data_IF_067313875600
#
_entry.id   IF_067313875600
#
_cell.length_a   1.000
_cell.length_b   1.000
_cell.length_c   1.000
_cell.angle_alpha   90.00
_cell.angle_beta   90.00
_cell.angle_gamma   90.00
#
_symmetry.space_group_name_H-M   'P 1'
#
loop_
_entity.id
_entity.type
_entity.pdbx_description
1 polymer ?
#
# COMPACT_ATOMS: atom_id res chain seq x y z
N UNK A 1 20.75 25.47 -4.51
CA UNK A 1 19.98 24.82 -2.63
C UNK A 1 18.66 24.33 -3.46
N UNK A 2 18.60 23.06 -3.63
CA UNK A 2 17.26 22.81 -4.41
C UNK A 2 15.91 22.80 -3.27
N UNK A 3 15.41 23.47 -3.12
CA UNK A 3 14.01 23.85 -2.22
C UNK A 3 13.27 22.11 -1.73
N UNK A 4 13.54 21.93 -0.69
CA UNK A 4 12.97 20.67 0.52
C UNK A 4 11.13 20.98 -0.52
N UNK A 5 10.85 20.19 -1.44
CA UNK A 5 9.28 19.47 -1.45
C UNK A 5 8.70 18.39 -0.85
N UNK A 6 7.69 18.92 -0.69
CA UNK A 6 6.44 18.17 0.38
C UNK A 6 5.42 17.50 -0.37
N UNK A 7 4.68 16.46 -0.02
CA UNK A 7 3.53 15.65 -0.48
C UNK A 7 3.16 15.17 0.89
N UNK A 8 1.71 14.56 0.03
CA UNK A 8 0.78 13.92 1.22
C UNK A 8 0.59 12.77 0.69
N UNK A 9 0.22 11.87 1.44
CA UNK A 9 -0.63 10.51 0.60
C UNK A 9 -1.36 10.46 1.71
N UNK A 10 -2.80 9.99 1.39
CA UNK A 10 -3.72 9.22 2.06
C UNK A 10 -3.66 7.54 2.28
N UNK A 11 -3.48 7.25 2.96
CA UNK A 11 -3.91 5.38 3.12
C UNK A 11 -5.32 5.01 3.36
N UNK A 12 -5.70 3.77 2.77
CA UNK A 12 -6.72 3.36 2.44
C UNK A 12 -7.89 3.12 3.64
N UNK A 13 -6.86 3.35 5.22
CA UNK A 13 -7.53 3.36 6.66
C UNK A 13 -8.00 4.73 7.53
N UNK A 14 -7.61 5.94 5.91
CA UNK A 14 -7.66 7.56 6.03
C UNK A 14 -6.75 8.17 6.75
N UNK A 15 -5.81 7.25 7.43
CA UNK A 15 -4.34 8.26 7.88
C UNK A 15 -4.44 8.94 6.69
N UNK A 16 -3.61 10.50 6.95
CA UNK A 16 -2.82 11.09 6.01
C UNK A 16 -1.63 11.08 6.58
N UNK A 17 -0.04 10.44 5.72
CA UNK A 17 1.33 10.85 6.11
C UNK A 17 1.94 12.17 4.97
N UNK A 18 2.44 12.61 5.69
CA UNK A 18 3.51 14.39 4.63
C UNK A 18 4.53 13.55 5.15
N UNK A 19 5.23 14.05 4.06
CA UNK A 19 6.54 13.89 3.61
C UNK A 19 7.49 14.87 2.90
N UNK A 20 8.66 15.57 3.77
CA UNK A 20 9.16 16.25 3.04
C UNK A 20 10.78 16.00 2.86
N UNK A 21 11.13 16.31 1.60
CA UNK A 21 12.89 16.48 1.64
C UNK A 21 13.19 17.07 0.62
N UNK A 22 14.60 16.93 0.29
CA UNK A 22 15.14 17.64 -0.87
C UNK A 22 15.26 16.38 -1.69
N UNK A 23 14.93 15.42 -1.84
CA UNK A 23 14.86 13.95 -2.69
C UNK A 23 13.43 14.82 -3.37
N UNK A 24 13.60 13.82 -4.60
CA UNK A 24 12.51 13.72 -5.65
C UNK A 24 11.27 12.85 -5.07
N UNK A 25 10.52 13.51 -4.53
CA UNK A 25 8.97 12.81 -4.48
C UNK A 25 7.50 12.84 -5.49
N UNK A 26 7.98 12.66 -6.70
CA UNK A 26 7.09 13.08 -7.70
C UNK A 26 6.31 12.15 -8.49
N UNK A 27 6.82 10.72 -7.88
CA UNK A 27 6.42 9.37 -7.87
C UNK A 27 4.87 9.14 -7.42
N UNK A 28 4.24 8.26 -7.99
CA UNK A 28 3.24 7.98 -7.58
C UNK A 28 3.06 7.10 -6.45
N UNK A 29 1.99 6.82 -5.17
CA UNK A 29 2.39 6.37 -4.04
C UNK A 29 1.38 5.54 -4.21
N UNK A 30 1.26 4.12 -3.70
CA UNK A 30 0.06 3.07 -3.49
C UNK A 30 0.04 3.14 -1.79
N UNK A 31 -1.76 2.93 -1.72
CA UNK A 31 -1.69 1.99 -0.15
C UNK A 31 -2.29 0.62 -0.38
N UNK A 32 -1.83 0.08 0.27
CA UNK A 32 -2.41 -1.09 0.87
C UNK A 32 -2.87 -1.09 2.05
N UNK A 33 -4.56 -1.72 2.25
CA UNK A 33 -4.89 -2.46 3.89
C UNK A 33 -5.89 -3.75 3.86
N UNK A 34 -5.15 -4.30 4.61
CA UNK A 34 -5.90 -5.96 4.98
C UNK A 34 -7.32 -5.74 5.78
N UNK A 35 -8.61 -6.24 4.88
CA UNK A 35 -9.27 -6.38 6.15
C UNK A 35 -9.89 -7.18 6.12
N UNK A 36 -10.42 -7.73 7.25
CA UNK A 36 -11.44 -8.51 7.77
C UNK A 36 -12.75 -8.38 7.25
N UNK A 37 -13.16 -9.67 6.50
CA UNK A 37 -14.91 -9.24 6.12
C UNK A 37 -15.36 -10.86 5.67
N UNK A 38 -16.42 -10.95 7.15
CA UNK A 38 -16.92 -12.21 7.33
C UNK A 38 -16.07 -13.42 7.62
N UNK A 39 -15.04 -12.97 8.15
CA UNK A 39 -14.02 -13.71 8.73
C UNK A 39 -12.60 -13.97 7.81
N UNK A 40 -12.82 -13.60 6.42
CA UNK A 40 -11.83 -13.58 5.38
C UNK A 40 -10.81 -12.89 5.54
N UNK A 41 -9.52 -12.75 5.49
CA UNK A 41 -8.81 -11.79 5.39
C UNK A 41 -8.89 -11.10 3.87
N UNK A 42 -8.48 -10.10 3.05
CA UNK A 42 -8.66 -9.31 2.34
C UNK A 42 -7.76 -8.76 1.69
N UNK A 43 -7.03 -8.46 0.88
CA UNK A 43 -5.86 -6.63 1.18
C UNK A 43 -6.51 -6.22 -0.20
N UNK A 44 -6.66 -5.02 -0.17
CA UNK A 44 -7.03 -4.11 -1.04
C UNK A 44 -5.29 -3.09 -1.05
N UNK A 45 -5.51 -3.10 -2.82
CA UNK A 45 -4.36 -2.04 -3.28
C UNK A 45 -4.76 -0.67 -3.50
N UNK A 46 -5.07 0.27 -3.39
CA UNK A 46 -5.11 1.71 -4.37
C UNK A 46 -4.02 2.44 -4.35
N UNK A 47 -4.39 3.20 -6.06
CA UNK A 47 -3.46 4.36 -6.27
C UNK A 47 -3.99 4.80 -7.30
N UNK A 48 -3.40 5.94 -7.95
CA UNK A 48 -4.15 6.47 -9.34
C UNK A 48 -4.61 5.92 -10.20
N UNK A 49 -5.60 6.97 -10.84
CA UNK A 49 -6.59 6.13 -12.02
C UNK A 49 -6.00 5.07 -13.02
N UNK A 50 -4.99 4.98 -12.98
CA UNK A 50 -4.23 3.88 -13.92
C UNK A 50 -4.12 2.89 -13.22
N UNK A 51 -3.96 2.46 -11.98
CA UNK A 51 -3.49 1.26 -11.60
C UNK A 51 -4.64 -0.03 -11.61
N UNK A 52 -5.75 0.17 -11.67
CA UNK A 52 -6.16 -0.99 -12.20
C UNK A 52 -5.62 -1.50 -13.55
N UNK A 53 -5.78 -0.90 -14.68
CA UNK A 53 -5.10 -0.78 -16.00
C UNK A 53 -3.97 -1.45 -15.90
N UNK A 54 -2.97 -0.97 -15.59
CA UNK A 54 -1.47 -1.30 -15.10
C UNK A 54 -2.02 -2.78 -14.44
N UNK A 55 -2.77 -3.34 -13.27
CA UNK A 55 -2.41 -4.59 -12.59
C UNK A 55 -3.14 -5.49 -13.74
N UNK A 56 -4.21 -5.00 -14.52
CA UNK A 56 -4.74 -5.69 -15.65
C UNK A 56 -3.61 -6.57 -16.76
N UNK A 57 -3.38 -5.11 -16.90
CA UNK A 57 -2.10 -5.58 -18.61
C UNK A 57 -0.86 -6.87 -17.65
N UNK A 58 -0.71 -5.97 -16.42
CA UNK A 58 0.09 -7.83 -15.99
C UNK A 58 -0.35 -8.81 -15.75
N UNK A 59 -1.69 -8.32 -15.36
CA UNK A 59 -2.26 -10.54 -15.54
C UNK A 59 -2.75 -10.98 -17.09
N UNK A 60 -2.23 -9.98 -17.81
CA UNK A 60 -2.50 -10.80 -19.43
C UNK A 60 -4.46 -10.34 -19.71
N UNK A 61 -4.92 -9.19 -18.39
CA UNK A 61 -6.60 -9.33 -19.13
C UNK A 61 -6.47 -8.30 -19.97
N UNK A 62 -6.80 -8.76 -21.32
CA UNK A 62 -7.63 -7.81 -22.22
C UNK A 62 -8.45 -7.03 -22.23
N UNK A 63 -9.72 -7.28 -21.35
CA UNK A 63 -11.20 -7.03 -21.26
C UNK A 63 -11.47 -7.21 -19.99
N UNK A 64 -12.40 -6.88 -19.11
CA UNK A 64 -13.52 -6.57 -17.99
C UNK A 64 -14.76 -7.62 -18.54
N UNK A 65 -14.74 -8.78 -17.58
CA UNK A 65 -16.11 -9.57 -17.85
C UNK A 65 -17.17 -9.05 -17.57
N UNK A 66 -16.97 -8.30 -16.56
CA UNK A 66 -17.94 -7.13 -15.59
C UNK A 66 -17.76 -5.11 -15.90
N UNK A 67 -18.56 -5.00 -15.94
CA UNK A 67 -18.81 -3.41 -15.52
C UNK A 67 -19.86 -2.42 -14.91
N UNK A 68 -19.81 -2.04 -13.75
CA UNK A 68 -20.96 -2.06 -12.92
C UNK A 68 -20.86 -0.65 -12.50
N UNK A 69 -21.89 0.63 -12.06
CA UNK A 69 -21.54 1.80 -11.59
C UNK A 69 -21.67 1.40 -9.65
N UNK A 70 -20.87 1.80 -8.79
CA UNK A 70 -20.70 1.11 -7.82
C UNK A 70 -20.37 2.48 -6.70
N UNK A 71 -20.55 2.92 -5.84
CA UNK A 71 -20.32 3.65 -4.60
C UNK A 71 -19.65 4.92 -5.19
N UNK A 72 -20.29 5.78 -6.34
CA UNK A 72 -19.83 6.78 -7.13
C UNK A 72 -18.67 6.51 -8.29
N UNK A 73 -18.43 5.23 -8.30
CA UNK A 73 -16.83 4.77 -9.34
C UNK A 73 -17.99 3.81 -10.18
N UNK A 74 -16.70 2.97 -11.21
CA UNK A 74 -16.95 2.08 -12.12
C UNK A 74 -16.19 0.57 -11.40
N UNK A 75 -17.33 -0.33 -10.60
CA UNK A 75 -16.50 -1.60 -10.49
C UNK A 75 -15.66 -2.48 -11.80
N UNK A 76 -15.10 -3.06 -11.98
CA UNK A 76 -14.69 -3.77 -13.37
C UNK A 76 -14.55 -5.36 -12.47
N UNK A 77 -14.21 -6.60 -13.34
CA UNK A 77 -14.13 -7.60 -12.69
C UNK A 77 -13.60 -8.42 -13.77
N UNK A 78 -12.59 -8.84 -13.81
CA UNK A 78 -11.66 -10.37 -14.38
C UNK A 78 -11.64 -11.21 -14.12
N UNK A 79 -12.06 -12.76 -14.39
CA UNK A 79 -11.63 -13.68 -14.32
C UNK A 79 -9.99 -13.58 -14.67
N UNK A 80 -8.76 -14.22 -13.82
CA UNK A 80 -7.48 -14.43 -14.57
C UNK A 80 -7.56 -15.72 -14.30
N UNK A 81 -6.52 -15.98 -14.91
CA UNK A 81 -5.69 -17.46 -14.47
C UNK A 81 -4.36 -17.89 -14.46
N UNK A 82 -4.09 -18.24 -13.31
CA UNK A 82 -2.88 -18.04 -12.95
C UNK A 82 -2.51 -20.24 -12.50
N UNK A 83 -1.01 -20.84 -12.63
CA UNK A 83 -0.57 -21.75 -12.11
C UNK A 83 0.48 -21.72 -11.07
N UNK A 84 0.08 -22.05 -9.93
CA UNK A 84 0.69 -22.09 -8.61
C UNK A 84 2.06 -22.76 -9.19
N UNK A 85 3.48 -22.33 -8.91
CA UNK A 85 4.52 -22.81 -9.85
C UNK A 85 4.78 -24.39 -8.87
N UNK A 86 4.58 -25.01 -7.81
CA UNK A 86 5.04 -25.75 -6.88
C UNK A 86 3.90 -27.11 -7.13
N UNK A 87 2.89 -26.97 -7.43
CA UNK A 87 1.32 -27.75 -7.46
C UNK A 87 1.33 -28.05 -8.82
N UNK A 88 1.62 -26.63 -9.75
CA UNK A 88 0.61 -26.95 -10.71
C UNK A 88 -0.74 -26.64 -10.68
N UNK A 89 -0.94 -26.59 -9.70
CA UNK A 89 -2.32 -26.42 -9.54
C UNK A 89 -3.18 -24.95 -10.33
N UNK A 90 -4.48 -25.01 -11.65
CA UNK A 90 -4.73 -23.66 -11.69
C UNK A 90 -5.72 -23.00 -10.98
N UNK A 91 -5.58 -22.14 -10.85
CA UNK A 91 -6.41 -21.38 -9.79
C UNK A 91 -6.92 -20.01 -10.98
N UNK A 92 -8.31 -19.65 -10.04
CA UNK A 92 -9.10 -18.74 -11.15
C UNK A 92 -9.63 -17.58 -10.05
N UNK A 93 -8.78 -16.59 -9.88
CA UNK A 93 -8.77 -15.57 -9.12
C UNK A 93 -9.84 -14.66 -10.19
N UNK A 94 -10.58 -13.54 -9.66
CA UNK A 94 -11.20 -12.84 -9.73
C UNK A 94 -10.95 -11.78 -9.29
N UNK A 95 -10.15 -10.63 -10.70
CA UNK A 95 -9.64 -9.25 -9.94
C UNK A 95 -10.56 -8.59 -10.40
N UNK A 96 -10.48 -7.67 -9.04
CA UNK A 96 -11.63 -6.52 -9.09
C UNK A 96 -11.04 -5.35 -8.95
N UNK A 97 -11.38 -4.14 -9.99
CA UNK A 97 -10.89 -2.98 -10.15
C UNK A 97 -12.09 -2.10 -9.71
N UNK A 98 -11.91 -0.85 -8.55
CA UNK A 98 -12.96 -0.67 -8.89
C UNK A 98 -12.26 0.96 -8.80
N UNK A 99 -12.62 2.11 -10.34
CA UNK A 99 -12.45 3.18 -10.79
C UNK A 99 -12.76 4.23 -10.47
N UNK A 100 -12.41 5.51 -9.36
CA UNK A 100 -12.84 6.24 -9.23
C UNK A 100 -12.54 8.14 -10.46
N UNK A 101 -12.29 8.87 -10.19
CA UNK A 101 -11.86 10.07 -11.26
C UNK A 101 -10.77 10.13 -11.16
N UNK A 102 -10.07 9.91 -10.08
CA UNK A 102 -8.24 10.12 -9.55
C UNK A 102 -7.79 9.25 -9.38
N UNK A 103 -8.41 8.18 -8.47
CA UNK A 103 -7.85 6.89 -7.74
C UNK A 103 -8.90 5.92 -8.39
N UNK A 104 -7.82 4.36 -8.19
CA UNK A 104 -8.37 3.34 -8.47
C UNK A 104 -8.38 2.60 -7.18
N UNK A 105 -8.78 1.27 -7.31
CA UNK A 105 -8.19 0.38 -5.99
C UNK A 105 -8.30 -1.19 -6.67
N UNK A 106 -7.75 -2.07 -6.30
CA UNK A 106 -7.54 -3.45 -6.81
C UNK A 106 -7.47 -4.24 -5.83
N UNK A 107 -8.50 -5.43 -5.99
CA UNK A 107 -8.54 -6.54 -4.78
C UNK A 107 -8.01 -8.09 -5.94
N UNK A 108 -7.78 -8.95 -5.41
CA UNK A 108 -7.59 -10.44 -6.06
C UNK A 108 -8.11 -11.03 -5.48
N UNK A 109 -9.62 -11.80 -5.55
CA UNK A 109 -10.22 -12.60 -4.34
C UNK A 109 -10.35 -14.70 -5.35
N UNK A 110 -10.59 -15.34 -4.22
CA UNK A 110 -10.69 -16.46 -4.97
C UNK A 110 -12.31 -17.02 -4.69
N UNK A 111 -12.77 -18.28 -5.09
CA UNK A 111 -14.22 -18.68 -5.00
C UNK A 111 -15.18 -17.57 -4.74
N UNK A 112 -14.85 -16.74 -5.76
CA UNK A 112 -16.29 -15.33 -5.20
C UNK A 112 -16.47 -14.96 -6.29
N UNK A 113 -18.32 -14.41 -6.69
CA UNK A 113 -18.76 -13.85 -7.92
C UNK A 113 -18.63 -12.57 -7.78
N UNK A 114 -18.65 -11.34 -8.87
CA UNK A 114 -19.67 -10.23 -8.56
C UNK A 114 -20.33 -10.19 -7.57
N UNK A 115 -21.63 -10.73 -7.82
CA UNK A 115 -22.70 -10.72 -6.97
C UNK A 115 -22.18 -10.22 -5.50
N UNK A 116 -21.39 -11.64 -5.12
CA UNK A 116 -20.40 -11.79 -3.83
C UNK A 116 -19.76 -10.46 -3.54
N UNK A 117 -18.93 -9.71 -4.19
CA UNK A 117 -18.30 -9.06 -4.38
C UNK A 117 -18.88 -7.43 -4.16
N UNK A 118 -19.94 -7.62 -4.48
CA UNK A 118 -20.98 -5.96 -4.37
C UNK A 118 -21.04 -6.35 -2.71
N UNK A 119 -21.35 -7.14 -2.00
CA UNK A 119 -21.96 -7.74 -0.83
C UNK A 119 -20.68 -7.41 0.06
N UNK A 120 -19.71 -7.91 -0.22
CA UNK A 120 -18.26 -7.61 0.26
C UNK A 120 -17.94 -5.72 0.71
N UNK A 121 -17.83 -5.52 -0.32
CA UNK A 121 -17.29 -3.75 -0.67
C UNK A 121 -18.30 -2.91 -0.24
N UNK A 122 -19.94 -3.11 0.04
CA UNK A 122 -21.16 -2.62 0.10
C UNK A 122 -20.23 -2.41 2.05
N UNK A 123 -19.97 -3.23 2.31
CA UNK A 123 -19.24 -3.31 3.83
C UNK A 123 -18.05 -2.70 3.80
N UNK A 124 -17.65 -1.98 2.95
CA UNK A 124 -16.42 -1.04 3.18
C UNK A 124 -16.50 0.12 2.99
N UNK A 125 -17.71 0.90 2.52
CA UNK A 125 -17.86 2.45 2.78
C UNK A 125 -16.98 2.83 1.57
N UNK A 126 -16.62 2.78 0.26
CA UNK A 126 -15.38 3.21 -0.55
C UNK A 126 -15.87 4.77 -0.50
N UNK A 127 -14.73 5.55 -0.52
CA UNK A 127 -14.94 7.33 -0.77
C UNK A 127 -13.57 7.90 -1.52
N UNK A 128 -13.49 8.20 -2.32
CA UNK A 128 -12.56 9.11 -3.12
C UNK A 128 -12.87 10.17 -2.67
N UNK A 129 -12.00 11.17 -1.99
CA UNK A 129 -11.11 11.86 -1.74
C UNK A 129 -10.59 13.17 -2.90
N UNK A 130 -10.22 14.19 -2.05
CA UNK A 130 -9.33 15.07 -3.15
C UNK A 130 -8.10 14.47 -3.10
N UNK A 131 -7.08 13.74 -1.83
CA UNK A 131 -5.96 13.46 -1.59
C UNK A 131 -5.89 11.52 -1.76
N UNK A 132 -6.88 10.97 -2.39
CA UNK A 132 -6.52 9.33 -2.01
C UNK A 132 -7.95 8.90 -1.85
N UNK A 133 -8.01 7.26 -1.72
CA UNK A 133 -9.14 6.58 -1.54
C UNK A 133 -9.07 6.29 -0.09
N UNK A 134 -10.11 6.25 0.64
CA UNK A 134 -10.68 5.40 1.87
C UNK A 134 -11.65 4.43 1.89
N UNK A 135 -11.32 3.60 2.79
CA UNK A 135 -12.24 2.31 3.23
C UNK A 135 -12.72 2.31 4.52
N UNK A 136 -13.96 2.62 4.71
CA UNK A 136 -13.98 2.51 6.37
C UNK A 136 -15.35 1.35 6.54
N UNK A 137 -14.31 -0.02 7.03
CA UNK A 137 -15.16 -0.82 7.28
C UNK A 137 -16.07 -1.00 8.42
N UNK A 138 -17.12 -1.35 8.24
CA UNK A 138 -18.36 -1.17 9.07
C UNK A 138 -18.32 -2.86 9.70
N UNK A 139 -18.42 -2.59 11.13
CA UNK A 139 -17.97 -3.89 12.22
C UNK A 139 -19.39 -3.92 12.22
N UNK A 140 -20.56 -3.59 12.28
CA UNK A 140 -22.16 -4.14 12.37
C UNK A 140 -22.34 -5.43 11.01
N UNK A 141 -21.86 -4.80 10.04
CA UNK A 141 -22.14 -5.64 8.75
C UNK A 141 -21.07 -6.82 8.81
N UNK A 142 -20.02 -7.08 10.12
CA UNK A 142 -18.75 -8.04 10.06
C UNK A 142 -17.89 -7.71 9.12
N UNK A 143 -17.17 -6.35 8.57
CA UNK A 143 -15.72 -5.83 8.28
C UNK A 143 -15.52 -5.17 9.56
N UNK A 144 -13.82 -5.62 9.44
CA UNK A 144 -13.19 -4.64 10.26
C UNK A 144 -11.52 -4.51 9.87
N UNK A 145 -10.48 -3.68 10.04
CA UNK A 145 -9.47 -3.65 9.51
C UNK A 145 -8.63 -4.46 10.26
N UNK A 146 -7.79 -5.66 9.54
CA UNK A 146 -6.94 -6.22 10.32
C UNK A 146 -5.62 -5.69 10.98
N UNK A 147 -4.71 -4.94 10.36
CA UNK A 147 -3.85 -3.91 10.25
C UNK A 147 -4.21 -2.52 10.30
N UNK A 148 -3.20 -1.43 10.30
CA UNK A 148 -3.28 -0.09 10.01
C UNK A 148 -2.84 -0.03 8.33
N UNK A 149 -3.48 1.01 7.73
CA UNK A 149 -3.00 0.70 5.90
C UNK A 149 -1.61 0.99 6.03
N UNK A 150 -0.94 0.71 4.76
CA UNK A 150 0.12 1.00 4.43
C UNK A 150 -0.03 1.87 3.43
N UNK A 151 1.47 3.06 3.48
CA UNK A 151 1.63 3.73 2.01
C UNK A 151 2.89 3.34 1.67
N UNK A 152 2.57 2.99 0.56
CA UNK A 152 4.04 2.72 -0.85
C UNK A 152 4.86 3.44 -1.68
N UNK A 153 5.74 4.03 -1.58
CA UNK A 153 6.21 5.35 -1.99
C UNK A 153 8.13 4.79 -2.96
N UNK A 154 8.13 4.69 -4.20
CA UNK A 154 9.21 4.85 -5.03
C UNK A 154 10.00 6.20 -4.66
N UNK A 155 11.32 6.08 -4.03
CA UNK A 155 12.07 7.63 -4.44
C UNK A 155 13.11 7.42 -4.79
N UNK A 156 13.52 8.20 -6.55
CA UNK A 156 13.97 7.76 -6.76
C UNK A 156 16.12 7.85 -6.11
N UNK A 157 16.73 6.55 -6.05
CA UNK A 157 17.99 6.60 -5.53
C UNK A 157 17.54 6.09 -4.44
N UNK A 158 16.61 6.25 -3.17
CA UNK A 158 16.56 5.52 -2.22
C UNK A 158 16.09 4.46 -2.19
N UNK A 159 15.04 4.35 -2.75
CA UNK A 159 14.36 2.77 -3.16
C UNK A 159 12.74 2.76 -2.60
N UNK A 160 12.07 1.93 -2.44
CA UNK A 160 10.95 1.58 -2.01
C UNK A 160 10.63 1.83 -0.13
N UNK A 161 9.64 3.20 0.07
CA UNK A 161 9.52 3.55 1.36
C UNK A 161 8.31 3.29 1.66
N UNK A 162 8.21 2.14 2.81
CA UNK A 162 7.02 1.65 2.74
C UNK A 162 6.60 2.62 4.64
N UNK A 163 5.07 2.94 4.45
CA UNK A 163 4.59 4.00 6.01
C UNK A 163 3.41 3.51 6.29
N UNK A 164 3.29 3.15 7.65
CA UNK A 164 2.32 2.73 8.67
C UNK A 164 2.37 3.71 9.94
N UNK A 165 1.64 3.50 10.53
CA UNK A 165 1.32 4.18 12.21
C UNK A 165 1.98 3.22 12.75
N UNK A 166 2.61 3.78 13.82
CA UNK A 166 3.31 3.08 14.65
C UNK A 166 2.89 2.57 15.50
N UNK A 167 2.71 1.22 15.46
CA UNK A 167 1.73 -0.11 16.42
C UNK A 167 2.53 0.06 17.71
N UNK A 168 2.44 -0.92 18.86
CA UNK A 168 2.93 -1.58 20.17
C UNK A 168 4.24 -2.71 19.42
N UNK A 169 3.39 -3.16 18.37
CA UNK A 169 4.11 -4.51 17.42
C UNK A 169 5.30 -4.22 17.00
N UNK A 170 5.30 -3.43 16.42
CA UNK A 170 6.27 -2.49 15.43
C UNK A 170 8.16 -2.60 16.66
N UNK A 171 7.41 -1.85 18.05
CA UNK A 171 8.26 -2.07 19.30
C UNK A 171 9.10 -2.61 19.48
N UNK A 172 7.53 -3.80 19.96
CA UNK A 172 8.56 -4.75 19.92
C UNK A 172 9.80 -6.20 18.53
N UNK A 173 9.51 -5.64 17.10
CA UNK A 173 10.53 -5.87 16.31
C UNK A 173 11.39 -4.94 15.95
N UNK A 174 11.68 -4.04 16.78
CA UNK A 174 13.06 -3.42 16.82
C UNK A 174 14.25 -4.36 17.13
N UNK A 175 15.18 -3.96 16.49
CA UNK A 175 16.77 -4.93 16.92
C UNK A 175 17.01 -4.29 18.31
N UNK A 176 17.74 -5.32 19.15
CA UNK A 176 18.33 -5.03 20.58
C UNK A 176 19.13 -3.82 20.24
N UNK A 177 20.25 -3.57 19.79
CA UNK A 177 21.31 -2.26 19.20
C UNK A 177 20.46 -1.43 19.51
N UNK A 178 20.94 0.03 20.02
CA UNK A 178 20.63 1.54 19.41
C UNK A 178 20.60 1.63 18.21
N UNK A 179 19.34 2.21 17.81
CA UNK A 179 19.42 2.96 16.23
C UNK A 179 19.96 4.45 15.92
N UNK A 180 20.60 4.64 14.88
CA UNK A 180 20.79 6.13 14.59
C UNK A 180 19.82 6.94 14.86
N UNK A 181 20.41 7.98 15.23
CA UNK A 181 19.25 9.48 15.67
C UNK A 181 19.18 9.91 13.93
N UNK A 182 17.88 10.30 13.68
CA UNK A 182 17.91 11.29 12.38
C UNK A 182 16.76 12.17 13.10
N UNK A 183 16.47 12.98 11.75
CA UNK A 183 15.29 14.29 11.85
C UNK A 183 13.91 13.13 12.31
N UNK A 184 13.49 12.94 11.89
CA UNK A 184 12.18 11.89 12.13
C UNK A 184 11.86 10.48 12.64
N UNK A 185 12.86 10.10 13.53
CA UNK A 185 13.34 8.81 14.40
C UNK A 185 14.79 8.13 14.59
N UNK A 186 14.78 7.02 15.32
CA UNK A 186 15.82 6.48 15.35
C UNK A 186 15.70 5.50 14.10
N UNK A 187 16.76 5.29 13.07
CA UNK A 187 16.91 4.69 11.95
C UNK A 187 17.79 3.38 12.51
N UNK A 188 17.52 2.33 11.78
CA UNK A 188 17.61 0.51 12.33
C UNK A 188 17.95 0.36 11.01
N UNK A 189 19.18 -0.57 10.89
CA UNK A 189 19.54 -1.90 9.35
C UNK A 189 19.72 -3.02 10.03
N UNK A 190 18.65 -3.48 9.22
CA UNK A 190 18.43 -5.14 8.77
C UNK A 190 18.62 -5.91 7.93
N UNK A 191 18.64 -6.87 7.91
CA UNK A 191 18.44 -8.01 6.34
C UNK A 191 17.56 -8.95 6.10
N UNK A 192 16.81 -9.09 5.01
CA UNK A 192 16.03 -10.26 4.65
C UNK A 192 16.72 -11.42 4.52
N UNK A 193 15.86 -12.70 4.37
CA UNK A 193 16.30 -13.93 4.29
C UNK A 193 17.40 -13.84 3.21
N UNK A 194 17.48 -13.37 2.43
CA UNK A 194 17.92 -13.29 0.98
C UNK A 194 19.05 -12.66 1.19
N UNK A 195 19.81 -11.95 2.02
CA UNK A 195 20.77 -10.88 2.61
C UNK A 195 20.76 -9.58 2.12
N UNK A 196 19.85 -9.14 1.31
CA UNK A 196 19.55 -8.01 0.63
C UNK A 196 19.05 -7.06 2.34
N UNK A 197 19.70 -6.23 2.55
CA UNK A 197 19.51 -5.04 3.26
C UNK A 197 18.24 -4.37 3.34
N UNK A 198 17.55 -4.22 4.37
CA UNK A 198 16.49 -2.98 4.14
C UNK A 198 16.88 -2.22 5.93
N UNK A 199 16.14 -0.68 5.67
CA UNK A 199 16.22 0.22 7.19
C UNK A 199 14.72 0.02 7.45
N UNK A 200 14.91 0.97 8.66
CA UNK A 200 13.79 0.95 9.29
C UNK A 200 13.70 2.13 10.26
N UNK A 201 12.98 3.08 9.85
CA UNK A 201 12.86 4.16 10.48
C UNK A 201 11.87 4.58 11.57
N UNK A 202 12.43 4.21 12.91
CA UNK A 202 10.73 4.39 14.20
C UNK A 202 11.04 5.58 14.43
N UNK A 203 10.14 6.08 13.90
CA UNK A 203 9.47 7.76 14.67
C UNK A 203 8.15 7.29 15.63
N UNK A 204 7.88 8.41 16.19
CA UNK A 204 6.88 8.59 17.24
C UNK A 204 5.78 8.25 16.94
N UNK A 205 5.07 8.84 15.51
CA UNK A 205 3.48 8.20 15.38
C UNK A 205 4.07 7.37 13.75
N UNK A 206 4.79 7.60 13.19
CA UNK A 206 4.86 6.53 11.84
C UNK A 206 6.28 5.78 11.75
N UNK A 207 5.71 4.32 11.81
CA UNK A 207 7.07 3.50 10.90
C UNK A 207 6.97 3.12 9.94
N UNK A 208 8.43 3.51 9.00
CA UNK A 208 8.70 3.65 7.80
C UNK A 208 9.81 2.30 7.73
N UNK A 209 9.77 1.37 6.23
CA UNK A 209 10.51 0.45 5.99
C UNK A 209 11.28 0.96 5.01
N UNK A 210 12.55 0.82 4.84
CA UNK A 210 13.25 1.51 3.58
C UNK A 210 13.61 0.12 2.68
N UNK A 211 13.43 0.17 1.42
CA UNK A 211 13.83 -1.35 1.04
C UNK A 211 14.29 -1.03 -0.42
N UNK A 212 15.44 -0.85 -0.26
CA UNK A 212 16.63 -0.44 -1.19
C UNK A 212 16.27 -1.27 -2.92
N UNK A 213 15.99 -0.50 -3.52
CA UNK A 213 15.79 -0.87 -5.08
C UNK A 213 17.46 -1.18 -5.34
N UNK A 214 17.39 -1.88 -6.75
CA UNK A 214 18.73 -2.33 -7.62
C UNK A 214 19.55 -0.77 -7.94
N UNK A 215 19.03 -0.08 -8.11
CA UNK A 215 19.42 0.98 -8.37
C UNK A 215 20.11 1.84 -7.39
N UNK A 216 19.65 1.44 -6.22
CA UNK A 216 20.41 2.06 -4.89
C UNK A 216 21.41 2.04 -4.22
N UNK A 217 22.32 2.95 -4.53
CA UNK A 217 23.78 2.94 -3.62
C UNK A 217 23.27 2.76 -2.16
N UNK A 218 23.49 1.64 -1.60
CA UNK A 218 23.15 1.10 0.16
C UNK A 218 23.64 2.11 0.78
N UNK A 219 24.83 2.28 0.81
CA UNK A 219 25.92 2.92 1.40
C UNK A 219 25.60 4.38 2.17
N UNK A 220 24.81 4.91 0.82
CA UNK A 220 24.05 6.26 0.72
C UNK A 220 22.49 6.12 2.08
N UNK A 221 21.78 5.31 2.03
CA UNK A 221 20.57 5.21 2.42
C UNK A 221 20.45 6.04 3.75
N UNK A 222 21.19 5.71 4.69
CA UNK A 222 21.06 6.35 6.48
C UNK A 222 21.64 7.99 6.09
N UNK A 223 22.33 8.77 5.16
CA UNK A 223 22.26 9.51 4.46
C UNK A 223 21.33 10.21 3.72
N UNK A 224 20.47 9.59 3.09
CA UNK A 224 19.04 9.59 2.35
C UNK A 224 18.19 9.84 3.02
N UNK A 225 17.70 8.83 4.50
CA UNK A 225 16.98 8.76 5.04
C UNK A 225 16.80 10.22 5.80
N UNK A 226 18.22 10.55 6.27
CA UNK A 226 18.02 11.49 7.65
C UNK A 226 17.70 12.63 7.01
N UNK A 227 17.49 12.88 5.38
CA UNK A 227 16.89 14.13 4.80
C UNK A 227 15.44 13.81 5.10
N UNK A 228 15.04 12.67 5.36
CA UNK A 228 13.34 12.62 5.17
C UNK A 228 12.49 13.43 6.49
N UNK A 229 11.59 13.90 6.35
CA UNK A 229 11.06 14.49 7.41
C UNK A 229 9.52 13.52 7.31
N UNK A 230 9.17 12.80 8.09
CA UNK A 230 7.66 11.96 7.94
C UNK A 230 7.20 12.33 9.31
N UNK A 231 5.55 12.53 8.87
CA UNK A 231 4.72 12.89 10.14
C UNK A 231 3.40 12.69 9.61
N UNK A 232 2.54 12.01 10.69
CA UNK A 232 0.60 11.84 10.13
C UNK A 232 0.39 12.99 10.07
N UNK A 233 -0.34 13.64 9.28
CA UNK A 233 -1.10 14.56 9.43
C UNK A 233 -2.56 14.91 9.04
#
# INVERSE_FOLDING_TARGET
MASATAVSHRALDGAAYRLESDLDLREPATSALEVIVGGRLVEFTAGDASLGDSVAASLGVEGFDSELSFAGGILQTAVTEEREPRSGLVERPLLVVWRGRRYAMVTRLYDIGTTEVLGLLRTLRVQETANGLTLTPDRTAGSANAAAATVIKEIPGLGLLELTRRTKAHAAQLPPWKGVATAAGDLYRDTFTDGTPFFVLSGPEVWATVAPLPSTTVEKVPDLVGRLTLALA
#
